data_IF_275011049928
#
_entry.id   IF_275011049928
#
_cell.length_a   1.000
_cell.length_b   1.000
_cell.length_c   1.000
_cell.angle_alpha   90.00
_cell.angle_beta   90.00
_cell.angle_gamma   90.00
#
_symmetry.space_group_name_H-M   'P 1'
#
loop_
_entity.id
_entity.type
_entity.pdbx_description
1 polymer ?
#
# COMPACT_ATOMS: atom_id res chain seq x y z
N UNK A 1 -11.71 4.91 8.76
CA UNK A 1 -11.32 5.86 7.80
C UNK A 1 -12.82 6.67 7.44
N UNK A 2 -13.99 5.66 7.02
CA UNK A 2 -14.87 6.53 6.43
C UNK A 2 -15.74 7.54 7.90
N UNK A 3 -15.47 7.15 9.10
CA UNK A 3 -16.08 8.23 9.92
C UNK A 3 -15.27 9.58 10.22
N UNK A 4 -13.73 9.31 10.06
CA UNK A 4 -13.10 10.25 10.09
C UNK A 4 -13.35 11.44 8.28
N UNK A 5 -13.55 10.85 7.36
CA UNK A 5 -13.90 11.62 6.02
C UNK A 5 -15.05 12.51 6.56
N UNK A 6 -16.22 11.51 6.94
CA UNK A 6 -17.99 12.25 7.10
C UNK A 6 -17.30 13.13 7.96
N UNK A 7 -16.62 12.98 9.41
CA UNK A 7 -16.85 14.02 10.37
C UNK A 7 -15.88 15.70 9.55
N UNK A 8 -14.81 15.26 9.18
CA UNK A 8 -13.96 16.19 8.58
C UNK A 8 -14.64 16.81 7.37
N UNK A 9 -15.62 16.45 6.59
CA UNK A 9 -16.89 16.84 5.82
C UNK A 9 -17.94 18.18 6.51
N UNK A 10 -18.31 17.32 7.72
CA UNK A 10 -19.14 17.73 8.14
C UNK A 10 -19.12 19.24 8.71
N UNK A 11 -17.89 19.18 9.33
CA UNK A 11 -17.06 20.28 9.89
C UNK A 11 -16.88 21.78 8.90
N UNK A 12 -16.24 21.27 7.51
CA UNK A 12 -15.96 21.89 6.32
C UNK A 12 -17.70 22.46 5.78
N UNK A 13 -18.25 22.25 5.87
CA UNK A 13 -19.98 22.51 5.67
C UNK A 13 -20.55 23.37 6.96
N UNK A 14 -19.79 23.56 8.28
CA UNK A 14 -20.27 23.95 9.00
C UNK A 14 -18.98 25.48 8.93
N UNK A 15 -18.44 25.61 7.83
CA UNK A 15 -17.90 27.09 7.71
C UNK A 15 -16.36 26.40 8.05
N UNK A 16 -15.99 25.73 8.64
CA UNK A 16 -14.80 25.37 9.33
C UNK A 16 -13.95 25.20 8.61
N UNK A 17 -12.02 25.53 9.05
CA UNK A 17 -11.37 25.66 8.10
C UNK A 17 -10.68 23.82 8.52
N UNK A 18 -10.51 23.07 7.52
CA UNK A 18 -10.46 21.74 8.17
C UNK A 18 -8.96 20.93 7.52
N UNK A 19 -8.54 20.94 8.28
CA UNK A 19 -7.21 19.83 7.87
C UNK A 19 -7.29 18.26 8.04
N UNK A 20 -6.93 17.19 7.04
CA UNK A 20 -7.23 15.85 7.14
C UNK A 20 -5.77 15.41 7.12
N UNK A 21 -5.49 15.28 7.94
CA UNK A 21 -3.69 14.48 8.19
C UNK A 21 -3.65 12.54 7.24
N UNK A 22 -2.92 12.67 6.68
CA UNK A 22 -3.17 11.01 6.44
C UNK A 22 -1.15 10.79 5.95
N UNK A 23 -0.93 9.74 6.90
CA UNK A 23 0.41 9.13 6.71
C UNK A 23 1.03 9.02 5.29
N UNK A 24 1.74 9.08 4.65
CA UNK A 24 2.70 9.44 3.52
C UNK A 24 1.89 10.14 2.61
N UNK A 25 1.61 10.11 1.43
CA UNK A 25 0.99 10.40 0.50
C UNK A 25 -0.72 10.55 0.64
N UNK A 26 -1.33 11.23 0.45
CA UNK A 26 -2.86 11.42 0.99
C UNK A 26 -3.77 10.65 -0.41
N UNK A 27 -2.94 10.73 -1.54
CA UNK A 27 -3.72 10.06 -2.99
C UNK A 27 -3.17 8.55 -3.44
N UNK A 28 -2.39 8.17 -2.69
CA UNK A 28 -1.74 6.74 -2.81
C UNK A 28 -2.09 6.01 -1.71
N UNK A 29 -3.28 5.28 -1.91
CA UNK A 29 -4.15 4.41 -0.45
C UNK A 29 -3.94 5.29 0.73
N UNK A 30 -4.39 6.76 0.61
CA UNK A 30 -4.26 7.49 2.06
C UNK A 30 -5.92 8.05 1.80
N UNK A 31 -5.89 9.08 2.58
CA UNK A 31 -7.67 9.64 2.35
C UNK A 31 -8.19 10.17 1.63
N UNK A 32 -7.14 11.18 0.84
CA UNK A 32 -8.00 12.12 -0.26
C UNK A 32 -8.69 11.25 -0.86
N UNK A 33 -8.34 9.95 -1.79
CA UNK A 33 -9.62 9.52 -2.79
C UNK A 33 -11.04 9.52 -1.80
N UNK A 34 -10.94 9.04 -0.61
CA UNK A 34 -12.36 8.35 0.11
C UNK A 34 -12.51 9.74 0.53
N UNK A 35 -11.99 10.77 0.73
CA UNK A 35 -13.47 12.10 0.80
C UNK A 35 -13.67 12.52 -0.15
N UNK A 36 -12.52 12.55 -1.55
CA UNK A 36 -13.26 13.21 -2.91
C UNK A 36 -14.44 12.26 -3.48
N UNK A 37 -14.43 11.00 -3.04
CA UNK A 37 -15.74 9.85 -3.58
C UNK A 37 -16.80 10.45 -3.01
N UNK A 38 -16.50 10.60 -1.62
CA UNK A 38 -17.81 10.61 -0.44
C UNK A 38 -18.40 12.51 -0.70
N UNK A 39 -17.58 12.92 -1.33
CA UNK A 39 -18.22 15.04 -1.32
C UNK A 39 -18.89 14.72 -2.63
N UNK A 40 -18.42 13.88 -4.07
CA UNK A 40 -19.16 13.37 -5.08
C UNK A 40 -20.48 12.83 -4.59
N UNK A 41 -20.59 11.80 -3.98
CA UNK A 41 -21.67 11.11 -3.86
C UNK A 41 -22.93 12.13 -3.06
N UNK A 42 -22.15 12.71 -2.20
CA UNK A 42 -23.27 13.78 -1.57
C UNK A 42 -23.98 14.87 -2.24
N UNK A 43 -22.73 15.30 -3.53
CA UNK A 43 -23.63 16.63 -4.54
C UNK A 43 -22.54 17.52 -3.99
N UNK A 44 -21.74 17.69 -2.92
CA UNK A 44 -21.48 18.81 -2.13
C UNK A 44 -20.21 19.57 -2.66
N UNK A 45 -20.26 20.72 -2.86
CA UNK A 45 -19.40 21.98 -3.20
C UNK A 45 -18.35 22.52 -2.18
N UNK A 46 -17.67 21.39 -1.85
CA UNK A 46 -16.33 21.89 -0.69
C UNK A 46 -14.82 21.96 -1.57
N UNK A 47 -14.33 22.84 -1.52
CA UNK A 47 -13.39 22.98 -2.04
C UNK A 47 -11.97 22.23 -1.41
N UNK A 48 -11.31 21.31 -2.30
CA UNK A 48 -10.43 20.09 -1.63
C UNK A 48 -8.84 20.51 -2.27
N UNK A 49 -8.23 20.60 -1.42
CA UNK A 49 -6.60 20.84 -2.10
C UNK A 49 -5.78 19.67 -1.48
N UNK A 50 -5.52 18.75 -2.47
CA UNK A 50 -4.48 17.60 -2.09
C UNK A 50 -3.28 17.80 -2.24
N UNK A 51 -2.72 18.14 -0.76
CA UNK A 51 -1.01 18.15 -0.40
C UNK A 51 -0.77 17.29 -0.79
N UNK A 52 0.62 17.15 -1.74
CA UNK A 52 1.42 15.62 -1.96
C UNK A 52 2.12 15.10 -0.53
N UNK A 53 2.61 14.10 -0.49
CA UNK A 53 3.48 13.64 -0.02
C UNK A 53 4.15 12.52 -0.07
N UNK A 54 5.24 12.19 1.04
CA UNK A 54 5.90 10.76 0.49
C UNK A 54 5.39 9.33 0.93
N UNK A 55 5.01 8.71 -0.40
CA UNK A 55 4.33 7.58 -0.36
C UNK A 55 5.28 6.39 0.25
N UNK A 56 5.01 5.39 1.20
CA UNK A 56 5.54 4.17 1.47
C UNK A 56 6.11 3.48 0.82
N UNK A 57 6.08 3.81 -1.09
CA UNK A 57 6.51 3.21 -1.98
C UNK A 57 7.51 4.07 -2.29
N UNK A 58 8.11 5.50 -2.29
CA UNK A 58 9.46 5.96 -2.72
C UNK A 58 9.88 6.01 -1.43
N UNK A 59 9.54 6.23 -0.38
CA UNK A 59 10.26 6.25 1.30
C UNK A 59 10.68 4.54 1.24
N UNK A 60 10.32 3.82 0.73
CA UNK A 60 11.20 2.19 0.73
C UNK A 60 11.96 2.09 -0.61
N UNK A 61 11.46 2.54 -1.63
CA UNK A 61 12.95 2.59 -2.52
C UNK A 61 14.08 3.29 -2.39
N UNK A 62 13.75 4.46 -2.37
CA UNK A 62 14.87 4.88 -1.07
C UNK A 62 15.63 4.19 -0.23
N UNK A 63 15.40 3.57 0.36
CA UNK A 63 15.79 2.40 1.28
C UNK A 63 16.63 1.44 0.51
N UNK A 64 16.30 0.87 -0.59
CA UNK A 64 16.10 -0.40 -1.52
C UNK A 64 17.36 -0.53 -2.07
N UNK A 65 17.65 1.08 -2.36
CA UNK A 65 18.79 1.40 -4.02
C UNK A 65 17.64 1.52 -5.04
N UNK A 66 16.92 2.70 -4.85
CA UNK A 66 16.17 3.03 -6.18
C UNK A 66 15.39 1.98 -7.19
N UNK A 67 14.91 0.84 -6.77
CA UNK A 67 14.78 -0.27 -7.67
C UNK A 67 13.31 0.08 -8.30
N UNK A 68 12.46 1.03 -8.37
CA UNK A 68 11.77 2.07 -9.63
C UNK A 68 12.02 2.72 -10.41
N UNK A 69 13.77 2.53 -10.54
CA UNK A 69 14.02 3.02 -12.13
C UNK A 69 13.33 2.81 -13.44
N UNK A 70 12.91 1.54 -13.06
CA UNK A 70 11.79 0.93 -14.43
C UNK A 70 10.47 1.22 -13.92
N UNK A 71 9.80 0.59 -14.97
CA UNK A 71 8.27 -0.01 -14.94
C UNK A 71 7.99 -0.80 -13.75
N UNK A 72 6.72 -0.20 -12.66
CA UNK A 72 6.52 -0.81 -11.73
C UNK A 72 4.91 -0.40 -11.77
N UNK A 73 4.39 -1.28 -10.34
CA UNK A 73 3.05 -1.48 -10.32
C UNK A 73 2.79 -1.56 -9.29
N UNK A 74 1.96 -0.93 -8.18
CA UNK A 74 1.20 -0.31 -6.84
C UNK A 74 0.12 -1.16 -6.91
N UNK A 75 0.06 -2.48 -5.66
CA UNK A 75 -1.19 -2.77 -5.31
C UNK A 75 -1.28 -3.19 -3.85
N UNK A 76 -2.22 -2.53 -3.69
CA UNK A 76 -2.73 -2.79 -2.42
C UNK A 76 -3.24 -4.45 -1.69
N UNK A 77 -3.31 -5.10 -1.10
CA UNK A 77 -3.67 -6.23 -0.83
C UNK A 77 -4.81 -6.49 -0.06
N UNK A 78 -5.13 -4.98 0.52
CA UNK A 78 -6.43 -5.14 1.48
C UNK A 78 -7.87 -5.64 0.36
N UNK A 79 -8.40 -6.37 0.98
CA UNK A 79 -9.77 -7.18 0.42
C UNK A 79 -10.99 -6.30 0.91
N UNK A 80 -11.21 -4.98 1.62
CA UNK A 80 -12.09 -4.34 1.70
C UNK A 80 -12.84 -3.55 1.06
N UNK A 81 -12.30 -3.42 -0.34
CA UNK A 81 -12.74 -2.24 -1.63
C UNK A 81 -12.71 -3.53 -2.54
N UNK A 82 -11.74 -4.27 -2.22
CA UNK A 82 -11.50 -4.91 -3.96
C UNK A 82 -11.45 -7.01 -3.53
N UNK A 83 -12.28 -7.33 -4.46
CA UNK A 83 -11.89 -8.99 -4.14
C UNK A 83 -10.77 -9.11 -3.97
N UNK A 84 -10.57 -10.33 -3.00
CA UNK A 84 -9.38 -11.69 -3.44
C UNK A 84 -9.17 -11.87 -4.90
N UNK A 85 -10.08 -12.17 -5.69
CA UNK A 85 -9.31 -12.71 -6.85
C UNK A 85 -9.31 -11.11 -7.67
N UNK A 86 -9.69 -9.65 -7.73
CA UNK A 86 -9.25 -9.02 -8.49
C UNK A 86 -8.12 -9.00 -8.37
N UNK A 87 -7.61 -8.79 -6.72
CA UNK A 87 -6.29 -8.35 -6.00
C UNK A 87 -5.04 -9.53 -6.99
N UNK A 88 -5.85 -10.67 -6.93
CA UNK A 88 -4.58 -11.80 -7.34
C UNK A 88 -4.59 -11.60 -8.71
N UNK A 89 -5.21 -11.19 -10.00
CA UNK A 89 -5.20 -10.90 -11.13
C UNK A 89 -4.48 -9.84 -11.13
N UNK A 90 -4.86 -8.95 -10.33
CA UNK A 90 -3.12 -7.56 -10.89
C UNK A 90 -1.81 -7.87 -10.49
N UNK A 91 -1.59 -8.82 -9.51
CA UNK A 91 -0.62 -9.33 -9.06
C UNK A 91 0.20 -10.04 -10.66
N UNK A 92 -0.56 -11.48 -10.55
CA UNK A 92 -0.44 -11.70 -11.69
C UNK A 92 0.01 -11.09 -13.04
N UNK A 93 -1.15 -10.69 -13.45
CA UNK A 93 -0.63 -9.63 -14.96
C UNK A 93 0.80 -8.99 -14.76
N UNK A 94 0.57 -8.66 -13.41
CA UNK A 94 1.89 -7.27 -13.13
C UNK A 94 3.71 -8.16 -13.46
N UNK A 95 3.26 -9.65 -12.71
CA UNK A 95 4.71 -10.23 -12.38
C UNK A 95 4.98 -10.74 -13.51
N UNK A 96 3.91 -11.20 -14.43
CA UNK A 96 3.55 -11.85 -15.74
C UNK A 96 4.54 -10.47 -16.76
N UNK A 97 4.16 -9.56 -16.96
CA UNK A 97 4.36 -8.64 -17.53
C UNK A 97 6.14 -7.78 -17.60
N UNK A 98 6.77 -8.11 -16.02
CA UNK A 98 7.58 -8.03 -15.96
C UNK A 98 8.46 -6.71 -15.04
N UNK A 99 6.90 -6.43 -14.13
CA UNK A 99 6.63 -4.93 -13.41
C UNK A 99 7.56 -4.98 -12.60
N UNK A 100 8.30 -4.03 -11.68
CA UNK A 100 8.58 -4.17 -10.46
C UNK A 100 7.61 -3.68 -9.19
N UNK A 101 7.15 -4.82 -8.85
CA UNK A 101 5.92 -4.49 -7.83
C UNK A 101 6.01 -4.18 -6.55
N UNK A 102 5.28 -3.34 -5.83
CA UNK A 102 4.99 -2.43 -4.46
C UNK A 102 4.05 -3.32 -4.12
N UNK A 103 3.78 -4.02 -3.10
CA UNK A 103 2.63 -4.49 -2.22
C UNK A 103 2.27 -3.42 -1.23
N UNK A 104 1.46 -2.83 -1.00
CA UNK A 104 0.97 -2.42 -0.03
C UNK A 104 -0.38 -3.24 1.04
N UNK A 105 -0.17 -3.07 2.20
CA UNK A 105 -1.30 -3.23 3.45
C UNK A 105 -1.09 -5.10 3.19
N UNK A 106 0.15 -5.45 3.62
CA UNK A 106 0.29 -6.75 3.21
C UNK A 106 -0.52 -7.89 3.97
N UNK A 107 -0.18 -7.57 5.03
CA UNK A 107 -1.02 -8.01 6.28
C UNK A 107 -1.59 -7.46 7.01
N UNK A 108 -2.41 -7.95 8.05
CA UNK A 108 -3.07 -7.61 9.74
C UNK A 108 -2.85 -8.80 10.56
N UNK A 109 -3.46 -8.46 11.62
CA UNK A 109 -3.54 -9.67 12.58
C UNK A 109 -4.38 -10.43 12.35
N UNK A 110 -5.79 -10.02 11.79
CA UNK A 110 -6.91 -11.01 11.40
C UNK A 110 -6.72 -11.54 9.69
N UNK A 111 -6.12 -10.42 9.51
CA UNK A 111 -5.99 -10.65 7.60
C UNK A 111 -4.63 -11.09 7.03
N UNK A 112 -4.67 -12.36 6.59
CA UNK A 112 -2.71 -13.06 6.63
C UNK A 112 -3.48 -14.00 5.07
N UNK A 113 -4.61 -14.18 4.70
CA UNK A 113 -4.95 -14.91 3.56
C UNK A 113 -4.79 -14.37 2.05
N UNK A 114 -4.82 -12.76 1.71
CA UNK A 114 -4.17 -11.89 0.68
C UNK A 114 -2.83 -12.43 0.34
N UNK A 115 -2.41 -12.16 1.49
CA UNK A 115 -0.51 -11.90 1.63
C UNK A 115 -0.02 -13.45 1.21
N UNK A 116 -0.87 -14.45 2.00
CA UNK A 116 0.12 -16.29 1.36
C UNK A 116 -0.70 -16.39 0.20
N UNK A 117 -2.02 -15.94 -0.20
CA UNK A 117 -1.95 -16.17 -2.15
C UNK A 117 -1.33 -15.48 -2.78
N UNK A 118 -1.08 -14.48 -2.68
CA UNK A 118 -0.16 -13.27 -3.01
C UNK A 118 1.18 -13.88 -3.39
N UNK A 119 1.46 -14.37 -2.25
CA UNK A 119 3.33 -15.25 -2.57
C UNK A 119 3.28 -16.46 -3.56
N UNK A 120 2.05 -17.54 -3.31
CA UNK A 120 1.45 -18.77 -4.22
C UNK A 120 1.72 -18.05 -5.68
N UNK A 121 0.73 -16.93 -6.06
CA UNK A 121 1.24 -16.46 -7.00
C UNK A 121 2.35 -16.24 -7.84
N UNK A 122 3.04 -15.08 -7.20
CA UNK A 122 4.38 -15.12 -7.62
C UNK A 122 5.84 -15.79 -7.89
N UNK A 123 5.33 -16.99 -6.89
CA UNK A 123 6.00 -18.22 -7.13
C UNK A 123 5.82 -18.66 -8.44
N UNK A 124 4.30 -19.13 -8.72
CA UNK A 124 4.21 -19.45 -10.25
C UNK A 124 4.86 -18.88 -11.61
N UNK A 125 5.21 -17.19 -11.23
CA UNK A 125 5.37 -16.57 -12.39
C UNK A 125 6.68 -15.87 -12.36
N UNK A 126 7.56 -15.73 -11.01
CA UNK A 126 8.90 -15.23 -11.02
C UNK A 126 9.42 -16.77 -10.14
N UNK A 127 10.82 -15.98 -10.78
CA UNK A 127 12.15 -17.55 -9.91
C UNK A 127 12.25 -16.84 -8.79
N UNK A 128 12.12 -18.62 -7.58
CA UNK A 128 12.06 -18.51 -6.48
C UNK A 128 13.13 -17.76 -5.97
N UNK A 129 14.31 -17.39 -6.87
CA UNK A 129 15.39 -16.42 -5.98
C UNK A 129 14.82 -15.19 -6.35
N UNK A 130 14.04 -14.57 -6.56
CA UNK A 130 13.79 -13.23 -7.31
C UNK A 130 13.67 -12.08 -5.99
N UNK A 131 14.90 -11.00 -6.07
CA UNK A 131 15.10 -10.32 -4.67
C UNK A 131 13.78 -9.69 -4.31
N UNK A 132 13.36 -9.63 -3.20
CA UNK A 132 12.03 -8.77 -2.20
C UNK A 132 12.78 -7.93 -1.44
N UNK A 133 13.09 -6.85 -1.12
CA UNK A 133 13.10 -5.83 -0.46
C UNK A 133 11.63 -5.71 0.66
N UNK A 134 12.02 -5.80 1.96
CA UNK A 134 10.76 -5.40 2.68
C UNK A 134 11.33 -4.23 3.89
N UNK A 135 10.58 -3.31 3.31
CA UNK A 135 10.33 -2.14 4.66
C UNK A 135 9.75 -1.77 5.67
N UNK A 136 9.95 -1.61 6.73
CA UNK A 136 9.15 -1.43 7.63
C UNK A 136 9.57 -0.29 8.15
N UNK A 137 8.23 0.81 8.46
CA UNK A 137 9.18 1.99 9.55
C UNK A 137 10.05 2.88 8.94
N UNK A 138 9.89 3.03 7.43
CA UNK A 138 10.96 3.78 6.84
C UNK A 138 11.16 5.11 7.38
N UNK A 139 12.48 5.67 7.54
CA UNK A 139 12.53 6.75 8.09
C UNK A 139 12.00 7.13 9.29
N UNK A 140 11.82 6.12 10.03
CA UNK A 140 11.27 6.30 11.82
C UNK A 140 12.10 5.09 12.64
N UNK A 141 12.45 6.02 13.66
CA UNK A 141 13.14 5.25 14.92
C UNK A 141 13.49 3.61 14.91
N UNK A 142 11.85 2.88 14.32
CA UNK A 142 12.42 1.32 14.40
C UNK A 142 12.06 0.81 13.35
N UNK A 143 13.12 1.65 12.31
CA UNK A 143 12.90 1.38 10.98
C UNK A 143 13.69 -0.02 10.84
N UNK A 144 13.35 -0.64 10.31
CA UNK A 144 13.49 -2.18 9.62
C UNK A 144 14.32 -2.05 7.69
N UNK A 145 15.10 -2.82 7.41
CA UNK A 145 14.83 -2.98 5.59
C UNK A 145 15.60 -4.24 5.76
N UNK A 146 14.92 -5.20 4.91
CA UNK A 146 15.47 -6.31 4.58
C UNK A 146 15.42 -6.99 3.38
N UNK A 147 16.13 -7.45 2.75
CA UNK A 147 16.51 -8.07 1.44
C UNK A 147 16.56 -9.82 1.19
N UNK A 148 15.46 -10.31 0.69
CA UNK A 148 15.26 -11.98 0.66
C UNK A 148 15.25 -12.45 -0.54
N UNK A 149 14.97 -13.88 -0.50
CA UNK A 149 14.95 -14.48 -1.81
C UNK A 149 13.14 -14.44 -1.83
N UNK A 150 12.42 -14.17 -3.07
CA UNK A 150 10.84 -14.80 -2.93
C UNK A 150 10.58 -15.71 -2.34
N UNK A 151 11.14 -16.54 -2.03
CA UNK A 151 11.01 -18.27 -1.26
C UNK A 151 10.54 -18.39 -0.07
N UNK A 152 12.02 -16.95 0.61
CA UNK A 152 11.55 -16.84 2.08
C UNK A 152 10.59 -16.07 2.29
N UNK A 153 9.76 -15.17 1.80
CA UNK A 153 9.31 -13.89 1.90
C UNK A 153 7.76 -15.09 2.76
N UNK A 154 7.08 -16.18 2.41
CA UNK A 154 5.79 -16.55 2.97
C UNK A 154 6.49 -16.59 4.82
N UNK A 155 7.69 -17.26 5.11
CA UNK A 155 7.97 -17.69 6.23
C UNK A 155 8.22 -16.33 6.96
N UNK A 156 9.34 -14.95 6.45
CA UNK A 156 9.59 -13.85 7.01
C UNK A 156 8.06 -13.11 7.69
N UNK A 157 7.02 -13.42 6.88
CA UNK A 157 5.91 -12.82 7.10
C UNK A 157 4.91 -13.40 8.63
N UNK A 158 5.08 -14.36 8.86
CA UNK A 158 4.82 -15.39 10.25
C UNK A 158 5.71 -15.06 11.19
N UNK A 159 6.95 -14.32 10.90
CA UNK A 159 8.09 -13.92 12.01
C UNK A 159 8.08 -12.57 12.59
N UNK A 160 7.90 -11.66 11.72
CA UNK A 160 7.29 -9.98 11.79
C UNK A 160 6.37 -10.05 12.62
N UNK A 161 5.94 -9.62 13.98
CA UNK A 161 5.16 -8.81 15.09
C UNK A 161 4.90 -7.31 14.63
N UNK A 162 3.53 -6.84 13.38
CA UNK A 162 3.76 -5.54 13.35
C UNK A 162 3.83 -5.57 11.93
N UNK A 163 3.87 -6.39 11.11
CA UNK A 163 3.80 -6.56 9.66
C UNK A 163 2.23 -6.09 8.79
N UNK A 164 2.15 -5.23 9.38
CA UNK A 164 0.55 -4.43 8.98
C UNK A 164 1.20 -3.26 8.13
N UNK A 165 0.46 -2.18 8.26
CA UNK A 165 0.22 -0.94 7.56
C UNK A 165 1.36 0.13 7.38
N UNK A 166 2.45 0.07 6.44
CA UNK A 166 3.30 0.99 6.43
C UNK A 166 4.66 0.03 6.01
N UNK A 167 4.20 -1.34 5.67
CA UNK A 167 5.21 -1.89 4.85
C UNK A 167 4.84 -2.12 3.73
N UNK A 168 6.26 -2.19 3.30
CA UNK A 168 5.82 -2.32 1.51
C UNK A 168 7.37 -2.74 0.94
N UNK A 169 6.74 -3.98 -0.11
CA UNK A 169 7.20 -5.30 -0.62
C UNK A 169 7.39 -5.14 -1.40
N UNK A 170 8.48 -5.33 -2.24
CA UNK A 170 9.58 -5.01 -3.33
C UNK A 170 9.92 -6.37 -3.92
N UNK A 171 9.36 -6.46 -5.46
CA UNK A 171 10.10 -7.77 -6.34
C UNK A 171 10.77 -7.05 -7.41
N UNK A 172 11.79 -7.26 -8.05
CA UNK A 172 12.34 -6.47 -9.08
C UNK A 172 13.58 -7.91 -9.28
#
# INVERSE_FOLDING_TARGET
EVERARRAIELARSGERVVLVSGGDPGIYGMAGLVLEMLNEQGADIPVTVIPGISALNAAAALLGAPLMTDFAAVSLSDHLTTLDDILLRVEAAARAGFVLCLYNPRSHKRTEPFERTCQVLLQYLPAQTPVGVVQAAFRPNQSVRCIALEDLPALAVGIAGFATGSAIWFG
#
